data_IF_855296214167
#
_entry.id   IF_855296214167
#
_cell.length_a   1.000
_cell.length_b   1.000
_cell.length_c   1.000
_cell.angle_alpha   90.00
_cell.angle_beta   90.00
_cell.angle_gamma   90.00
#
_symmetry.space_group_name_H-M   'P 1'
#
loop_
_entity.id
_entity.type
_entity.pdbx_description
1 polymer ?
#
# COMPACT_ATOMS: atom_id res chain seq x y z
N UNK A 1 10.80 19.97 3.02
CA UNK A 1 10.11 19.77 2.30
C UNK A 1 10.42 18.16 1.81
N UNK A 2 10.22 17.07 2.13
CA UNK A 2 10.41 15.60 0.85
C UNK A 2 9.40 15.53 0.17
N UNK A 3 10.27 15.05 -1.19
CA UNK A 3 9.34 15.39 -2.18
C UNK A 3 8.81 13.98 -2.40
N UNK A 4 7.34 14.49 -3.12
CA UNK A 4 6.02 13.94 -3.78
C UNK A 4 6.51 13.08 -4.64
N UNK A 5 7.43 13.13 -5.27
CA UNK A 5 7.14 12.25 -6.50
C UNK A 5 7.77 11.13 -5.94
N UNK A 6 7.06 9.87 -6.71
CA UNK A 6 7.95 8.30 -6.35
C UNK A 6 8.88 8.49 -7.05
N UNK A 7 9.76 7.07 -7.02
CA UNK A 7 11.26 7.07 -7.04
C UNK A 7 11.42 5.85 -6.71
N UNK A 8 12.41 5.25 -7.48
CA UNK A 8 13.17 3.79 -7.30
C UNK A 8 13.34 3.49 -5.90
N UNK A 9 13.67 4.49 -5.41
CA UNK A 9 14.02 4.49 -3.95
C UNK A 9 13.34 4.26 -2.63
N UNK A 10 11.67 3.97 -3.13
CA UNK A 10 10.48 3.63 -2.54
C UNK A 10 9.95 2.50 -3.29
N UNK A 11 10.71 1.61 -4.17
CA UNK A 11 10.56 0.30 -4.63
C UNK A 11 10.44 -0.38 -3.69
N UNK A 12 8.98 -1.93 -3.68
CA UNK A 12 9.12 -2.55 -2.87
C UNK A 12 9.52 -3.86 -3.89
N UNK A 13 10.01 -3.72 -5.06
CA UNK A 13 9.88 -4.87 -6.24
C UNK A 13 8.73 -6.08 -6.26
N UNK A 14 7.72 -5.31 -5.77
CA UNK A 14 6.11 -6.02 -6.03
C UNK A 14 5.40 -5.40 -6.76
N UNK A 15 4.86 -5.57 -7.94
CA UNK A 15 4.33 -4.44 -9.41
C UNK A 15 3.41 -3.78 -9.01
N UNK A 16 2.55 -4.55 -7.86
CA UNK A 16 1.22 -3.94 -7.91
C UNK A 16 1.14 -3.21 -6.57
N UNK A 17 1.94 -3.23 -5.98
CA UNK A 17 2.50 -2.73 -4.34
C UNK A 17 2.80 -1.33 -5.13
N UNK A 18 4.03 -1.53 -5.74
CA UNK A 18 4.62 -0.02 -6.43
C UNK A 18 4.07 0.96 -6.87
N UNK A 19 2.89 0.12 -7.45
CA UNK A 19 1.98 0.77 -8.68
C UNK A 19 0.85 1.77 -7.78
N UNK A 20 0.39 0.80 -6.89
CA UNK A 20 -0.03 1.20 -5.50
C UNK A 20 0.73 2.87 -5.11
N UNK A 21 1.90 2.99 -4.61
CA UNK A 21 2.45 3.86 -4.01
C UNK A 21 2.39 5.11 -5.19
N UNK A 22 2.91 4.75 -6.69
CA UNK A 22 2.62 5.84 -7.41
C UNK A 22 1.37 6.29 -7.15
N UNK A 23 0.30 5.65 -7.29
CA UNK A 23 -1.31 6.60 -7.12
C UNK A 23 -1.33 6.95 -5.94
N UNK A 24 -0.92 6.44 -5.08
CA UNK A 24 -0.77 7.40 -3.89
C UNK A 24 0.24 8.51 -3.71
N UNK A 25 1.79 8.37 -4.27
CA UNK A 25 2.03 9.51 -4.41
C UNK A 25 1.03 10.99 -5.71
N UNK A 26 1.06 10.41 -6.40
CA UNK A 26 0.29 11.11 -7.73
C UNK A 26 -1.08 12.00 -6.50
N UNK A 27 -2.04 11.28 -5.71
CA UNK A 27 -2.91 11.87 -5.21
C UNK A 27 -2.74 12.42 -4.13
N UNK A 28 -1.64 12.65 -3.53
CA UNK A 28 -1.21 13.54 -2.44
C UNK A 28 -0.36 14.83 -3.01
N UNK A 29 0.15 14.88 -4.61
CA UNK A 29 0.30 15.90 -4.71
C UNK A 29 -0.76 16.68 -5.78
N UNK A 30 -1.83 15.87 -5.94
CA UNK A 30 -2.97 16.77 -6.61
C UNK A 30 -3.44 17.55 -4.94
N UNK A 31 -3.49 16.87 -3.91
CA UNK A 31 -4.00 17.44 -2.65
C UNK A 31 -3.22 18.81 -2.40
N UNK A 32 -1.77 18.64 -2.52
CA UNK A 32 -0.60 19.42 -2.37
C UNK A 32 -1.20 21.02 -3.56
N UNK A 33 -1.11 20.68 -4.70
CA UNK A 33 -1.70 21.38 -6.03
C UNK A 33 -3.14 22.14 -5.25
N UNK A 34 -4.02 21.93 -4.85
CA UNK A 34 -5.31 22.55 -4.43
C UNK A 34 -4.80 23.14 -3.48
N UNK A 35 -4.23 22.82 -2.00
CA UNK A 35 -3.50 23.46 -1.02
C UNK A 35 -2.87 24.89 -1.55
N UNK A 36 -2.08 24.60 -2.20
CA UNK A 36 -1.16 25.98 -2.92
C UNK A 36 -1.34 26.97 -3.77
N UNK A 37 -2.83 26.38 -4.33
CA UNK A 37 -3.67 27.06 -5.66
C UNK A 37 -4.37 28.20 -4.08
N UNK A 38 -4.42 27.99 -3.26
CA UNK A 38 -5.75 28.31 -1.98
C UNK A 38 -6.66 28.26 -2.40
N UNK A 39 -7.22 27.18 -3.00
CA UNK A 39 -8.46 26.36 -2.73
C UNK A 39 -8.62 25.71 -2.07
N UNK A 40 -10.15 25.76 -0.84
CA UNK A 40 -10.12 24.77 -0.10
C UNK A 40 -10.33 23.55 -0.40
N UNK A 41 -10.02 22.46 0.52
CA UNK A 41 -9.92 21.34 0.44
C UNK A 41 -11.07 20.46 0.99
N UNK A 42 -12.12 21.17 1.66
CA UNK A 42 -13.35 20.47 2.07
C UNK A 42 -14.50 20.03 0.90
N UNK A 43 -15.12 18.88 0.93
CA UNK A 43 -15.37 18.03 -0.14
C UNK A 43 -14.80 18.01 -1.46
N UNK A 44 -13.40 18.27 -1.22
CA UNK A 44 -13.10 18.36 -2.92
C UNK A 44 -12.13 16.30 -3.08
N UNK A 45 -12.32 16.65 -4.33
CA UNK A 45 -12.19 14.77 -4.94
C UNK A 45 -10.96 14.71 -5.02
N UNK A 46 -9.81 15.59 -4.93
CA UNK A 46 -8.29 15.23 -4.29
C UNK A 46 -8.10 14.63 -2.84
N UNK A 47 -9.08 15.11 -2.22
CA UNK A 47 -8.63 14.21 -1.06
C UNK A 47 -9.90 13.45 -0.52
N UNK A 48 -10.74 13.24 -1.20
CA UNK A 48 -11.39 11.70 -1.48
C UNK A 48 -10.88 10.75 -2.11
N UNK A 49 -10.13 10.78 -3.34
CA UNK A 49 -8.65 10.29 -4.30
C UNK A 49 -8.27 9.58 -3.50
N UNK A 50 -7.27 10.71 -2.71
CA UNK A 50 -6.15 10.30 -1.77
C UNK A 50 -6.37 9.03 -0.63
N UNK A 51 -8.04 9.54 -0.06
CA UNK A 51 -8.39 8.41 1.05
C UNK A 51 -8.99 7.24 0.77
N UNK A 52 -9.08 7.48 -0.62
CA UNK A 52 -9.35 5.94 -1.48
C UNK A 52 -8.35 4.77 -1.57
N UNK A 53 -7.17 5.83 -2.43
CA UNK A 53 -5.66 4.85 -2.89
C UNK A 53 -5.14 4.49 -1.48
N UNK A 54 -4.60 5.76 -0.15
CA UNK A 54 -3.96 4.67 0.90
C UNK A 54 -5.29 3.77 1.42
N UNK A 55 -6.71 3.99 1.29
CA UNK A 55 -6.95 3.00 2.08
C UNK A 55 -6.83 1.46 1.66
N UNK A 56 -7.28 1.33 -0.21
CA UNK A 56 -7.70 0.17 -1.21
C UNK A 56 -6.19 -0.40 -0.84
N UNK A 57 -4.71 0.27 -0.60
CA UNK A 57 -3.03 -0.27 -0.36
C UNK A 57 -3.56 -0.76 0.48
N UNK A 58 -3.49 -0.45 1.59
CA UNK A 58 -3.14 -0.97 3.02
C UNK A 58 -4.44 -2.55 3.40
N UNK A 59 -5.56 -2.41 2.93
CA UNK A 59 -6.44 -3.37 2.37
C UNK A 59 -6.05 -4.66 2.04
N UNK A 60 -5.22 -3.97 0.82
CA UNK A 60 -4.50 -4.99 0.19
C UNK A 60 -3.22 -5.66 0.20
N UNK A 61 -2.25 -4.75 1.14
CA UNK A 61 -1.07 -5.19 1.87
C UNK A 61 -1.45 -6.34 2.96
N UNK A 62 -2.55 -5.99 3.81
CA UNK A 62 -3.01 -6.89 4.91
C UNK A 62 -3.72 -8.15 4.49
N UNK A 63 -4.29 -8.37 3.36
CA UNK A 63 -4.69 -9.49 2.37
C UNK A 63 -3.04 -9.67 2.37
N UNK A 64 -2.39 -9.51 1.61
CA UNK A 64 -0.92 -10.68 1.11
C UNK A 64 -0.33 -10.44 2.12
N UNK A 65 -0.15 -9.86 3.32
CA UNK A 65 0.51 -10.46 4.68
C UNK A 65 -0.36 -11.41 5.01
N UNK A 66 -1.55 -11.49 5.24
CA UNK A 66 -2.41 -12.68 5.80
C UNK A 66 -2.15 -14.17 5.17
N UNK A 67 -2.54 -14.08 3.70
CA UNK A 67 -2.04 -14.88 2.62
C UNK A 67 -0.73 -15.98 2.95
N UNK A 68 0.34 -14.75 2.84
CA UNK A 68 1.80 -15.31 3.11
C UNK A 68 2.22 -15.59 4.65
N UNK A 69 0.99 -15.21 5.43
CA UNK A 69 1.46 -15.71 7.02
C UNK A 69 2.88 -14.61 7.75
N UNK A 70 2.86 -13.44 7.10
CA UNK A 70 3.50 -12.51 7.65
C UNK A 70 3.88 -12.09 8.65
N UNK A 71 5.28 -13.02 8.94
CA UNK A 71 5.76 -13.01 10.29
C UNK A 71 5.42 -11.62 11.34
N UNK A 72 5.53 -10.55 10.92
CA UNK A 72 5.58 -8.95 11.15
C UNK A 72 4.40 -8.43 11.00
N UNK A 73 3.02 -9.03 10.65
CA UNK A 73 1.83 -8.48 9.99
C UNK A 73 1.34 -7.60 11.57
N UNK A 74 1.51 -7.69 12.82
CA UNK A 74 0.78 -7.22 13.91
C UNK A 74 1.44 -5.83 13.78
N UNK A 75 2.75 -5.99 13.91
CA UNK A 75 3.96 -4.41 13.67
C UNK A 75 3.20 -4.00 12.53
N UNK A 76 3.33 -4.13 11.31
CA UNK A 76 3.41 -3.28 9.91
C UNK A 76 1.57 -2.68 9.66
N UNK A 77 0.38 -3.64 10.67
CA UNK A 77 -0.97 -3.06 10.64
C UNK A 77 -0.85 -2.24 11.53
N UNK A 78 -0.18 -2.24 12.57
CA UNK A 78 -0.48 -1.04 13.63
C UNK A 78 0.29 0.19 13.15
N UNK A 79 0.97 -0.10 12.19
CA UNK A 79 1.19 1.38 11.17
C UNK A 79 0.47 2.24 10.37
N UNK A 80 -0.26 1.25 10.10
CA UNK A 80 -1.20 1.13 8.68
C UNK A 80 -2.47 2.07 9.56
N UNK A 81 -2.44 1.03 11.05
CA UNK A 81 -3.69 1.69 11.67
C UNK A 81 -3.50 3.06 12.19
N UNK A 82 -2.44 3.65 12.61
CA UNK A 82 -2.14 4.53 13.29
C UNK A 82 -1.92 5.68 12.04
N UNK A 83 -1.40 5.25 10.69
CA UNK A 83 -1.74 6.83 9.74
C UNK A 83 -3.41 6.68 9.64
N UNK A 84 -4.14 5.68 9.23
CA UNK A 84 -5.62 5.63 9.24
C UNK A 84 -5.99 7.08 10.11
N UNK A 85 -6.20 6.77 11.50
CA UNK A 85 -6.37 7.08 12.25
C UNK A 85 -5.60 8.83 12.17
N UNK A 86 -4.72 9.13 11.67
CA UNK A 86 -3.91 10.44 11.58
C UNK A 86 -4.98 11.27 9.99
N UNK A 87 -5.27 10.27 8.86
CA UNK A 87 -5.46 10.26 8.29
C UNK A 87 -7.02 11.31 8.03
N UNK A 88 -8.01 10.48 9.12
CA UNK A 88 -9.43 10.51 9.38
C UNK A 88 -9.33 11.90 9.80
N UNK A 89 -8.23 12.13 10.96
CA UNK A 89 -8.25 13.53 11.88
C UNK A 89 -8.16 14.90 11.35
N UNK A 90 -7.24 14.64 10.24
CA UNK A 90 -6.73 15.63 9.32
C UNK A 90 -8.25 15.74 7.72
N UNK A 91 -8.88 14.75 7.29
CA UNK A 91 -10.12 14.98 6.73
C UNK A 91 -10.90 15.68 7.78
N UNK A 92 -11.36 15.16 9.02
CA UNK A 92 -12.41 16.01 10.18
C UNK A 92 -12.02 17.34 9.93
N UNK A 93 -10.65 17.93 10.10
CA UNK A 93 -10.41 19.26 10.47
C UNK A 93 -10.43 20.34 9.61
N UNK A 94 -10.52 19.25 7.83
CA UNK A 94 -10.44 20.25 6.51
C UNK A 94 -11.88 20.27 6.36
N UNK A 95 -12.84 18.82 7.02
CA UNK A 95 -13.93 19.80 6.52
C UNK A 95 -15.01 20.23 7.72
N UNK A 96 -14.43 20.60 8.95
CA UNK A 96 -14.54 21.72 9.67
C UNK A 96 -13.85 23.08 9.21
N UNK A 97 -13.45 23.55 8.24
CA UNK A 97 -12.55 24.29 7.70
C UNK A 97 -11.12 25.05 8.60
N UNK A 98 -10.63 24.10 8.82
CA UNK A 98 -9.50 24.45 9.23
C UNK A 98 -7.87 24.73 8.28
N UNK A 99 -8.02 25.96 7.71
CA UNK A 99 -7.00 25.90 6.98
C UNK A 99 -5.65 25.60 6.55
N UNK A 100 -5.74 24.72 8.30
CA UNK A 100 -3.94 24.55 8.22
C UNK A 100 -3.95 22.85 7.77
N UNK A 101 -4.93 22.27 8.59
CA UNK A 101 -5.13 21.11 8.27
C UNK A 101 -4.83 20.40 6.93
N UNK A 102 -4.87 20.85 5.29
CA UNK A 102 -4.73 20.68 4.37
C UNK A 102 -2.95 20.38 3.89
N UNK A 103 -2.26 21.86 4.56
CA UNK A 103 -0.72 21.62 4.70
C UNK A 103 0.04 20.83 5.29
N UNK A 104 -0.26 20.62 6.64
CA UNK A 104 0.10 19.54 7.85
C UNK A 104 -0.20 17.90 7.33
N UNK A 105 -1.80 17.45 7.07
CA UNK A 105 -1.50 16.48 5.99
C UNK A 105 -0.91 16.03 4.98
N UNK A 106 0.01 17.48 4.17
CA UNK A 106 0.71 16.83 3.24
C UNK A 106 1.71 16.53 3.76
N UNK A 107 2.26 17.01 4.30
CA UNK A 107 3.46 17.25 5.77
C UNK A 107 3.43 16.10 6.39
N UNK A 108 3.00 15.68 6.72
CA UNK A 108 2.66 13.85 7.68
C UNK A 108 2.58 13.08 7.11
N UNK A 109 1.81 12.94 5.79
CA UNK A 109 1.76 11.77 4.65
C UNK A 109 3.09 11.76 3.90
N UNK A 110 3.28 13.10 3.36
CA UNK A 110 4.78 12.53 2.64
C UNK A 110 5.86 12.17 3.64
N UNK A 111 6.19 12.55 4.46
CA UNK A 111 7.16 11.90 5.42
C UNK A 111 6.73 10.52 5.69
N UNK A 112 5.46 10.35 6.10
CA UNK A 112 5.21 8.53 6.30
C UNK A 112 5.08 8.21 5.78
N UNK A 113 4.96 8.17 4.45
CA UNK A 113 4.94 7.51 3.11
C UNK A 113 6.31 6.93 2.59
N UNK A 114 7.52 7.81 2.67
CA UNK A 114 8.73 8.01 2.23
C UNK A 114 9.29 7.43 3.32
N UNK A 115 9.24 7.43 5.42
CA UNK A 115 10.01 5.87 5.81
C UNK A 115 9.07 4.51 5.61
N UNK A 116 7.80 4.86 5.39
CA UNK A 116 7.14 2.90 5.44
C UNK A 116 7.48 2.31 4.55
N UNK A 117 7.34 3.53 3.25
CA UNK A 117 7.69 2.24 1.81
C UNK A 117 8.65 1.86 2.01
N UNK A 118 9.98 3.02 2.30
CA UNK A 118 11.50 2.73 2.26
C UNK A 118 11.56 1.32 3.96
N UNK A 119 10.75 1.43 5.15
CA UNK A 119 11.46 -0.05 5.58
C UNK A 119 10.20 -0.57 5.71
N UNK A 120 8.60 -1.07 6.10
CA UNK A 120 7.95 -1.62 6.51
C UNK A 120 7.34 -2.13 5.10
N UNK A 121 7.00 -1.61 4.08
CA UNK A 121 6.99 -2.08 2.71
C UNK A 121 7.87 -2.72 2.36
N UNK A 122 9.64 -2.33 2.04
CA UNK A 122 10.22 -2.84 1.83
C UNK A 122 10.60 -4.62 2.26
N UNK A 123 10.50 -4.42 3.69
CA UNK A 123 10.26 -5.81 4.56
C UNK A 123 9.57 -6.72 4.35
N UNK A 124 8.42 -6.35 3.81
CA UNK A 124 7.01 -7.15 3.17
C UNK A 124 7.58 -7.35 1.53
N UNK A 125 7.96 -6.58 0.40
CA UNK A 125 7.77 -7.01 -0.36
C UNK A 125 9.02 -8.33 -0.66
N UNK A 126 10.27 -7.67 0.19
CA UNK A 126 11.75 -9.19 0.23
C UNK A 126 11.10 -10.09 0.72
N UNK A 127 9.98 -10.21 1.97
CA UNK A 127 9.50 -11.16 2.25
C UNK A 127 8.69 -11.98 1.30
N UNK A 128 7.72 -11.45 0.73
CA UNK A 128 6.49 -11.84 -0.73
C UNK A 128 7.72 -12.59 -1.62
N UNK A 129 8.74 -12.19 -2.51
CA UNK A 129 9.49 -12.18 -3.23
C UNK A 129 10.03 -13.81 -3.18
N UNK A 130 10.73 -13.77 -1.76
CA UNK A 130 10.96 -14.82 -1.65
C UNK A 130 9.88 -15.98 -0.77
N UNK A 131 9.07 -15.71 -0.77
CA UNK A 131 7.64 -16.92 -0.23
C UNK A 131 7.38 -17.68 -1.64
N UNK A 132 6.97 -16.46 -2.66
CA UNK A 132 6.83 -17.11 -3.78
C UNK A 132 8.29 -17.88 -4.55
N UNK A 133 9.58 -17.35 -4.77
CA UNK A 133 10.50 -18.22 -4.92
C UNK A 133 10.39 -19.87 -4.23
N UNK A 134 10.34 -19.85 -2.93
CA UNK A 134 10.25 -21.32 -1.80
C UNK A 134 8.92 -22.09 -2.25
N UNK A 135 7.96 -21.27 -2.52
CA UNK A 135 6.74 -21.63 -3.02
C UNK A 135 6.97 -22.71 -4.36
N UNK A 136 7.69 -22.07 -5.74
CA UNK A 136 8.31 -22.50 -6.56
C UNK A 136 8.90 -23.43 -6.29
N UNK A 137 10.04 -23.34 -5.79
CA UNK A 137 10.91 -24.47 -5.33
C UNK A 137 10.89 -25.97 -4.75
N UNK A 138 9.42 -25.66 -4.03
CA UNK A 138 8.85 -26.70 -3.65
C UNK A 138 8.21 -27.79 -4.75
N UNK A 139 7.34 -27.03 -5.69
CA UNK A 139 6.46 -27.53 -6.77
C UNK A 139 7.41 -28.31 -7.90
N UNK A 140 8.53 -27.67 -7.96
CA UNK A 140 9.42 -28.23 -8.73
C UNK A 140 9.99 -29.45 -8.37
N UNK A 141 10.09 -29.59 -7.38
CA UNK A 141 10.93 -31.02 -6.17
C UNK A 141 9.52 -32.32 -5.77
N UNK A 142 8.74 -31.95 -6.10
CA UNK A 142 7.79 -32.96 -6.28
C UNK A 142 7.36 -33.61 -7.47
N UNK A 143 7.84 -33.39 -8.53
CA UNK A 143 7.62 -33.92 -10.03
C UNK A 143 6.42 -33.40 -10.29
N UNK A 144 5.67 -32.52 -10.24
CA UNK A 144 4.82 -32.12 -11.04
C UNK A 144 5.03 -30.96 -11.87
N UNK A 145 4.80 -31.13 -13.23
CA UNK A 145 5.15 -30.28 -14.00
C UNK A 145 5.10 -28.50 -13.93
N UNK A 146 5.69 -27.79 -14.54
CA UNK A 146 5.36 -26.44 -13.61
C UNK A 146 3.94 -26.41 -14.31
N UNK A 147 2.99 -26.00 -14.01
CA UNK A 147 2.11 -25.51 -14.98
C UNK A 147 2.88 -23.80 -15.16
N UNK A 148 2.51 -23.64 -16.42
CA UNK A 148 3.17 -21.93 -17.06
C UNK A 148 2.73 -21.07 -16.23
N UNK A 149 2.48 -20.77 -14.76
CA UNK A 149 2.39 -20.11 -13.73
C UNK A 149 3.00 -19.65 -12.14
N UNK A 150 3.89 -19.57 -11.91
CA UNK A 150 4.60 -18.39 -10.78
C UNK A 150 3.85 -17.29 -10.95
N UNK A 151 2.41 -17.21 -11.77
CA UNK A 151 1.73 -16.01 -11.43
C UNK A 151 0.63 -15.82 -10.59
N UNK A 152 1.01 -14.96 -9.35
CA UNK A 152 -0.46 -14.84 -8.87
C UNK A 152 -1.78 -14.76 -9.81
N UNK A 153 -2.74 -15.63 -9.96
CA UNK A 153 -4.21 -15.12 -10.24
C UNK A 153 -5.10 -14.25 -9.29
N UNK A 154 -5.42 -13.51 -10.03
CA UNK A 154 -6.07 -12.15 -9.32
C UNK A 154 -7.76 -12.74 -9.49
N UNK A 155 -8.27 -13.29 -8.45
CA UNK A 155 -9.15 -13.41 -8.57
C UNK A 155 -10.90 -12.62 -7.62
N UNK A 156 -11.52 -11.46 -8.25
CA UNK A 156 -12.52 -10.85 -7.23
C UNK A 156 -11.37 -9.85 -6.75
N UNK A 157 -10.27 -9.17 -6.85
CA UNK A 157 -9.53 -8.55 -6.01
C UNK A 157 -9.04 -8.99 -5.12
N UNK A 158 -8.74 -10.91 -5.16
CA UNK A 158 -7.66 -11.46 -4.13
C UNK A 158 -7.16 -12.23 -5.17
N UNK A 159 -5.59 -12.36 -4.31
CA UNK A 159 -4.11 -12.98 -5.34
C UNK A 159 -4.19 -13.78 -4.44
N UNK A 160 -4.37 -15.10 -5.55
CA UNK A 160 -4.48 -16.23 -5.20
C UNK A 160 -3.21 -17.04 -5.69
N UNK A 161 -2.61 -17.99 -5.25
CA UNK A 161 -1.27 -18.60 -5.44
C UNK A 161 -2.23 -20.29 -5.79
N UNK A 162 -2.14 -20.75 -7.28
CA UNK A 162 -2.79 -21.74 -7.26
C UNK A 162 -2.34 -22.87 -6.61
N UNK A 163 -0.90 -23.00 -5.77
CA UNK A 163 -0.81 -24.31 -5.35
C UNK A 163 -1.60 -23.94 -3.95
N UNK A 164 -2.22 -23.48 -3.42
CA UNK A 164 -2.83 -23.39 -2.27
C UNK A 164 -4.21 -23.94 -1.92
N UNK A 165 -4.75 -24.52 -3.47
CA UNK A 165 -5.70 -25.83 -3.24
C UNK A 165 -4.96 -27.31 -2.58
N UNK A 166 -5.36 -27.37 -1.35
CA UNK A 166 -5.06 -28.58 -0.33
C UNK A 166 -6.53 -29.42 -0.26
N UNK A 167 -6.85 -30.49 -1.02
CA UNK A 167 -8.20 -31.45 -0.98
C UNK A 167 -8.57 -31.39 0.37
N UNK A 168 -9.59 -30.96 1.10
CA UNK A 168 -9.97 -30.86 2.42
C UNK A 168 -10.53 -32.50 2.71
N UNK A 169 -9.95 -33.39 3.50
CA UNK A 169 -10.06 -34.79 4.23
C UNK A 169 -11.48 -35.59 4.32
#
# INVERSE_FOLDING_TARGET
MRSLTWSTSHAVFVTEIDDEHKEIFAALSDVKAVVTGGAGLAGSTATERLVRCVAGHFAHEERLMRAARYNSFRWHKSAHDSARRRLRQFVERIEQGDCAAGEELVEYLSSWLHDHTRLADRMLGAFLRNHQRFTCKMTFQAGTRPVDSCSWVTINGDTFNPADRQPKP
#
